data_IF_508872543142
#
_entry.id   IF_508872543142
#
_cell.length_a   1.000
_cell.length_b   1.000
_cell.length_c   1.000
_cell.angle_alpha   90.00
_cell.angle_beta   90.00
_cell.angle_gamma   90.00
#
_symmetry.space_group_name_H-M   'P 1'
#
loop_
_entity.id
_entity.type
_entity.pdbx_description
1 polymer ?
#
# COMPACT_ATOMS: atom_id res chain seq x y z
N UNK A 1 -30.15 80.14 30.93
CA UNK A 1 -28.85 80.23 31.56
C UNK A 1 -28.23 78.47 32.06
N UNK A 2 -29.56 77.31 31.68
CA UNK A 2 -29.87 76.27 31.80
C UNK A 2 -29.39 75.46 30.55
N UNK A 3 -28.95 75.68 29.22
CA UNK A 3 -28.74 75.05 28.58
C UNK A 3 -26.96 75.05 28.39
N UNK A 4 -26.27 75.84 28.60
CA UNK A 4 -24.85 76.01 28.66
C UNK A 4 -24.25 74.67 29.68
N UNK A 5 -25.26 74.63 31.32
CA UNK A 5 -24.87 73.29 31.88
C UNK A 5 -24.76 71.79 31.46
N UNK A 6 -25.69 71.48 30.37
CA UNK A 6 -26.04 69.93 29.88
C UNK A 6 -24.76 70.42 28.44
N UNK A 7 -24.67 70.56 28.18
CA UNK A 7 -23.47 70.71 26.81
C UNK A 7 -21.81 70.45 27.28
N UNK A 8 -21.61 71.08 28.68
CA UNK A 8 -20.55 70.34 29.20
C UNK A 8 -20.74 69.07 30.24
N UNK A 9 -21.57 68.95 30.65
CA UNK A 9 -21.88 67.54 31.44
C UNK A 9 -21.79 66.37 30.10
N UNK A 10 -22.21 66.33 29.05
CA UNK A 10 -22.22 65.83 27.50
C UNK A 10 -20.91 65.76 27.35
N UNK A 11 -19.85 66.52 27.54
CA UNK A 11 -18.96 66.64 26.88
C UNK A 11 -17.93 66.40 27.72
N UNK A 12 -18.14 66.24 29.08
CA UNK A 12 -17.16 65.57 30.19
C UNK A 12 -17.49 63.85 30.30
N UNK A 13 -18.63 63.54 30.09
CA UNK A 13 -18.93 62.13 29.85
C UNK A 13 -18.33 61.41 28.34
N UNK A 14 -18.27 62.24 27.72
CA UNK A 14 -17.58 61.90 26.27
C UNK A 14 -15.79 61.31 26.66
N UNK A 15 -15.17 62.50 27.24
CA UNK A 15 -13.76 62.21 27.06
C UNK A 15 -13.86 61.49 28.11
N UNK A 16 -14.53 60.58 28.98
CA UNK A 16 -14.13 60.02 30.44
C UNK A 16 -14.12 58.85 29.60
N UNK A 17 -15.05 58.81 28.46
CA UNK A 17 -15.11 57.09 27.81
C UNK A 17 -14.11 57.31 26.88
N UNK A 18 -13.80 58.28 26.38
CA UNK A 18 -12.18 58.64 25.74
C UNK A 18 -11.35 57.89 26.07
N UNK A 19 -10.71 58.00 27.54
CA UNK A 19 -9.80 57.97 28.06
C UNK A 19 -9.71 56.52 29.01
N UNK A 20 -10.98 55.53 28.74
CA UNK A 20 -11.00 54.11 29.33
C UNK A 20 -9.56 53.84 28.98
N UNK A 21 -8.40 52.91 29.48
CA UNK A 21 -7.75 52.45 29.37
C UNK A 21 -8.46 51.20 28.61
N UNK A 22 -8.34 50.45 27.25
CA UNK A 22 -8.84 49.52 27.06
C UNK A 22 -8.06 48.35 27.09
N UNK A 23 -8.43 48.09 28.43
CA UNK A 23 -7.50 46.61 28.61
C UNK A 23 -7.23 45.35 27.45
N UNK A 24 -6.03 46.11 26.65
CA UNK A 24 -5.67 45.03 25.93
C UNK A 24 -4.88 43.67 26.26
N UNK A 25 -5.65 42.81 27.03
CA UNK A 25 -5.60 41.86 26.73
C UNK A 25 -4.26 41.28 25.90
N UNK A 26 -2.86 41.72 26.14
CA UNK A 26 -1.75 41.15 25.27
C UNK A 26 -2.19 39.52 25.48
N UNK A 27 -2.10 39.01 24.50
CA UNK A 27 -2.61 37.89 23.75
C UNK A 27 -1.47 37.08 24.03
N UNK A 28 -1.16 36.35 25.25
CA UNK A 28 0.31 35.58 25.05
C UNK A 28 0.20 34.47 23.97
N UNK A 29 1.41 34.94 23.14
CA UNK A 29 1.77 34.48 22.06
C UNK A 29 2.84 33.38 22.16
N UNK A 30 3.03 32.30 22.66
CA UNK A 30 3.85 31.30 22.84
C UNK A 30 5.25 31.12 21.96
N UNK A 31 6.29 31.44 22.13
CA UNK A 31 7.15 32.08 21.56
C UNK A 31 7.90 30.52 21.72
N UNK A 32 8.16 29.43 20.77
CA UNK A 32 8.94 28.50 20.68
C UNK A 32 10.53 28.89 20.54
N UNK A 33 10.85 28.65 21.70
CA UNK A 33 12.33 28.79 21.83
C UNK A 33 13.07 27.56 21.20
N UNK A 34 13.56 27.50 20.10
CA UNK A 34 14.37 26.29 19.27
C UNK A 34 15.82 26.27 20.06
N UNK A 35 15.85 25.21 21.17
CA UNK A 35 17.17 24.46 21.36
C UNK A 35 17.98 24.47 20.39
N UNK A 36 18.94 24.04 20.68
CA UNK A 36 20.06 23.74 19.24
C UNK A 36 20.11 21.84 19.76
N UNK A 37 19.16 20.97 18.87
CA UNK A 37 19.61 19.43 19.16
C UNK A 37 20.73 18.81 18.64
N UNK A 38 21.72 18.57 19.10
CA UNK A 38 22.49 17.60 18.43
C UNK A 38 22.13 16.24 18.39
N UNK A 39 21.71 15.59 17.17
CA UNK A 39 20.99 14.42 16.40
C UNK A 39 22.47 13.49 17.51
N UNK A 40 21.99 12.88 18.19
CA UNK A 40 23.05 11.35 18.55
C UNK A 40 22.11 9.96 18.04
N UNK A 41 23.21 9.81 17.09
CA UNK A 41 21.96 8.75 16.19
C UNK A 41 22.48 7.48 17.44
N UNK A 42 21.53 6.07 17.09
CA UNK A 42 21.41 5.27 18.38
C UNK A 42 22.16 4.36 16.85
N UNK A 43 23.56 3.77 17.72
CA UNK A 43 24.76 2.51 16.87
C UNK A 43 24.71 1.73 17.66
N UNK A 44 26.03 0.81 16.52
CA UNK A 44 26.73 -0.33 17.71
C UNK A 44 27.50 0.64 18.77
N UNK A 45 27.71 1.01 18.58
CA UNK A 45 28.97 2.53 19.89
C UNK A 45 27.45 2.41 21.45
N UNK A 46 26.39 1.98 21.14
CA UNK A 46 25.87 2.62 22.57
C UNK A 46 25.21 1.22 22.92
N UNK A 47 25.82 0.47 24.08
CA UNK A 47 25.14 -0.89 24.43
C UNK A 47 24.19 -1.33 24.70
N UNK A 48 23.96 -2.32 24.68
CA UNK A 48 22.41 -2.75 25.07
C UNK A 48 21.95 -2.71 26.39
N UNK A 49 21.06 -2.33 26.64
CA UNK A 49 20.51 -2.25 27.91
C UNK A 49 20.18 -3.68 28.76
N UNK A 50 20.70 -4.57 29.82
CA UNK A 50 20.76 -5.78 30.20
C UNK A 50 19.50 -6.27 30.77
N UNK A 51 18.70 -5.08 31.23
CA UNK A 51 17.22 -5.52 31.32
C UNK A 51 16.31 -5.46 30.43
N UNK A 52 16.62 -4.52 29.62
CA UNK A 52 15.52 -4.02 28.17
C UNK A 52 15.92 -5.81 27.77
N UNK A 53 17.13 -6.10 27.12
CA UNK A 53 17.31 -7.55 26.61
C UNK A 53 16.66 -8.61 27.54
N UNK A 54 16.92 -9.02 28.72
CA UNK A 54 16.46 -9.78 29.64
C UNK A 54 14.61 -9.74 29.04
N UNK A 55 14.22 -9.07 29.37
CA UNK A 55 12.70 -8.98 29.15
C UNK A 55 12.31 -9.12 28.06
N UNK A 56 12.97 -8.83 26.76
CA UNK A 56 12.46 -9.03 25.38
C UNK A 56 12.95 -10.27 24.85
N UNK A 57 14.30 -11.00 25.40
CA UNK A 57 14.43 -12.58 25.00
C UNK A 57 13.37 -13.68 25.05
N UNK A 58 12.89 -14.05 25.48
CA UNK A 58 11.81 -14.86 25.68
C UNK A 58 10.94 -14.75 24.40
N UNK A 59 10.82 -13.31 23.84
CA UNK A 59 9.58 -13.35 22.99
C UNK A 59 10.77 -13.15 21.40
N UNK A 60 12.06 -12.97 21.65
CA UNK A 60 12.58 -13.04 20.62
C UNK A 60 13.67 -14.30 19.67
N UNK A 61 13.08 -14.93 20.63
CA UNK A 61 13.81 -16.70 20.65
C UNK A 61 12.83 -17.47 19.81
N UNK A 62 11.31 -17.16 20.13
CA UNK A 62 10.13 -17.60 19.63
C UNK A 62 9.78 -16.87 17.99
N UNK A 63 9.97 -15.45 17.94
CA UNK A 63 9.73 -14.73 17.15
C UNK A 63 10.99 -15.63 16.00
N UNK A 64 12.13 -15.47 16.31
CA UNK A 64 13.60 -15.54 15.21
C UNK A 64 13.65 -17.53 14.71
N UNK A 65 13.08 -18.31 15.75
CA UNK A 65 12.81 -19.74 15.23
C UNK A 65 11.43 -19.70 14.11
N UNK A 66 10.61 -18.79 14.57
CA UNK A 66 9.32 -18.97 13.34
C UNK A 66 10.00 -18.39 11.93
N UNK A 67 10.38 -17.08 12.21
CA UNK A 67 11.16 -16.44 11.00
C UNK A 67 11.79 -16.71 10.31
N UNK A 68 13.13 -17.68 10.72
CA UNK A 68 13.96 -18.81 10.03
C UNK A 68 13.28 -19.64 8.84
N UNK A 69 11.95 -20.39 9.66
CA UNK A 69 11.29 -20.96 8.71
C UNK A 69 11.81 -21.18 7.59
N UNK A 70 12.48 -21.55 7.00
CA UNK A 70 12.06 -22.22 5.11
C UNK A 70 11.04 -22.51 4.75
N UNK A 71 10.42 -21.44 3.75
CA UNK A 71 9.51 -22.76 2.90
C UNK A 71 9.63 -22.91 1.77
N UNK A 72 10.80 -22.48 0.64
CA UNK A 72 11.01 -23.12 -0.37
C UNK A 72 12.61 -22.15 -0.83
N UNK A 73 12.64 -22.39 -2.28
CA UNK A 73 13.99 -22.01 -2.39
C UNK A 73 13.57 -20.82 -3.99
N UNK A 74 14.32 -19.77 -3.87
CA UNK A 74 14.42 -19.17 -4.90
C UNK A 74 15.42 -19.61 -6.07
N UNK A 75 15.94 -19.61 -7.02
CA UNK A 75 17.23 -20.05 -7.87
C UNK A 75 17.74 -18.62 -8.60
N UNK A 76 16.56 -17.80 -8.26
CA UNK A 76 17.24 -15.83 -8.66
C UNK A 76 16.79 -15.34 -7.60
N UNK A 77 17.28 -14.14 -7.47
CA UNK A 77 16.86 -12.89 -6.86
C UNK A 77 15.38 -12.56 -7.77
N UNK A 78 13.84 -12.30 -7.26
CA UNK A 78 12.71 -11.48 -7.22
C UNK A 78 13.00 -10.47 -6.98
N UNK A 79 13.31 -9.35 -8.45
CA UNK A 79 13.26 -8.07 -7.82
C UNK A 79 12.13 -6.91 -7.66
N UNK A 80 11.41 -5.53 -7.56
CA UNK A 80 10.28 -5.00 -8.42
C UNK A 80 11.15 -3.80 -9.31
N UNK A 81 10.45 -3.56 -10.51
CA UNK A 81 10.72 -2.47 -11.28
C UNK A 81 9.69 -1.57 -12.01
N UNK A 82 10.19 -0.63 -12.45
CA UNK A 82 9.05 0.00 -13.24
C UNK A 82 8.53 -1.15 -14.74
N UNK A 83 7.32 -1.08 -14.65
CA UNK A 83 6.57 -2.35 -15.46
C UNK A 83 6.78 -3.20 -15.30
N UNK A 84 6.66 -4.57 -15.82
CA UNK A 84 6.53 -5.90 -15.75
C UNK A 84 7.89 -5.94 -14.86
N UNK A 85 7.69 -6.86 -13.84
CA UNK A 85 8.97 -8.03 -13.03
C UNK A 85 8.95 -8.78 -12.61
N UNK A 86 10.24 -9.99 -12.24
CA UNK A 86 9.78 -11.49 -11.64
C UNK A 86 8.98 -11.20 -10.55
N UNK A 87 9.30 -10.63 -9.78
CA UNK A 87 8.30 -10.03 -8.06
C UNK A 87 6.84 -9.86 -8.14
N UNK A 88 6.52 -8.76 -9.28
CA UNK A 88 5.02 -8.44 -9.98
C UNK A 88 4.30 -9.76 -10.07
N UNK A 89 4.95 -9.94 -11.71
CA UNK A 89 4.33 -11.37 -11.82
C UNK A 89 4.40 -12.59 -10.87
N UNK A 90 5.16 -13.01 -9.82
CA UNK A 90 5.14 -13.93 -9.14
C UNK A 90 4.21 -13.66 -7.89
N UNK A 91 3.84 -12.18 -7.38
CA UNK A 91 2.88 -11.80 -6.37
C UNK A 91 1.27 -11.65 -7.41
N UNK A 92 1.17 -11.03 -8.60
CA UNK A 92 0.27 -10.99 -9.30
C UNK A 92 -0.43 -12.58 -9.62
N UNK A 93 0.37 -13.50 -10.03
CA UNK A 93 -0.19 -14.69 -10.32
C UNK A 93 -0.38 -15.71 -9.38
N UNK A 94 0.08 -15.42 -8.22
CA UNK A 94 -0.20 -16.57 -6.94
C UNK A 94 -1.38 -15.74 -6.60
N UNK A 95 -1.76 -14.35 -6.21
CA UNK A 95 -2.87 -14.09 -6.14
C UNK A 95 -4.03 -14.99 -6.86
N UNK A 96 -4.22 -14.91 -8.10
CA UNK A 96 -5.14 -15.49 -9.02
C UNK A 96 -5.07 -16.42 -8.55
N UNK A 97 -4.02 -17.15 -8.29
CA UNK A 97 -4.08 -19.00 -8.58
C UNK A 97 -5.00 -19.49 -6.48
N UNK A 98 -4.40 -18.49 -5.40
CA UNK A 98 -5.18 -18.59 -4.31
C UNK A 98 -6.49 -18.24 -4.29
N UNK A 99 -6.79 -16.74 -4.49
CA UNK A 99 -8.43 -16.55 -5.00
C UNK A 99 -9.05 -17.77 -5.98
N UNK A 100 -8.86 -17.97 -6.78
CA UNK A 100 -9.16 -19.70 -7.64
C UNK A 100 -9.65 -21.02 -6.25
N UNK A 101 -8.64 -20.93 -5.99
CA UNK A 101 -8.50 -21.94 -4.89
C UNK A 101 -9.83 -21.87 -3.59
N UNK A 102 -9.46 -20.46 -3.32
CA UNK A 102 -10.82 -20.14 -2.05
C UNK A 102 -11.92 -19.99 -2.76
N UNK A 103 -12.26 -19.43 -3.85
CA UNK A 103 -13.76 -19.43 -4.05
C UNK A 103 -14.09 -20.38 -5.58
N UNK A 104 -13.49 -21.41 -5.24
CA UNK A 104 -13.83 -22.50 -6.68
C UNK A 104 -14.24 -22.40 -7.91
N UNK A 105 -13.90 -21.09 -8.30
CA UNK A 105 -14.06 -20.17 -9.88
C UNK A 105 -12.94 -19.59 -10.23
N UNK A 106 -12.92 -19.75 -11.86
CA UNK A 106 -11.44 -18.74 -12.70
C UNK A 106 -11.72 -17.21 -11.83
N UNK A 107 -10.71 -17.12 -12.18
CA UNK A 107 -9.95 -15.25 -11.93
C UNK A 107 -9.14 -15.09 -12.59
N UNK A 108 -9.74 -14.26 -13.82
CA UNK A 108 -8.94 -13.91 -14.85
C UNK A 108 -7.80 -13.01 -14.87
N UNK A 109 -8.03 -12.10 -13.57
CA UNK A 109 -7.07 -10.94 -13.60
C UNK A 109 -6.53 -11.11 -12.18
N UNK A 110 -5.37 -10.91 -12.07
CA UNK A 110 -4.22 -10.04 -10.63
C UNK A 110 -4.12 -8.90 -10.30
N UNK A 111 -4.14 -7.77 -9.29
CA UNK A 111 -3.70 -6.62 -9.08
C UNK A 111 -3.00 -6.41 -8.30
N UNK A 112 -1.23 -6.02 -8.34
CA UNK A 112 -0.71 -5.81 -7.42
C UNK A 112 0.10 -4.46 -7.87
N UNK A 113 0.47 -3.61 -6.93
CA UNK A 113 1.21 -2.04 -7.25
C UNK A 113 3.22 -2.78 -6.22
N UNK A 114 4.11 -1.87 -7.22
CA UNK A 114 5.12 -2.02 -6.65
C UNK A 114 5.17 -1.31 -5.35
N UNK A 115 4.22 -1.00 -4.28
CA UNK A 115 4.15 -0.23 -3.51
C UNK A 115 3.53 -1.13 -2.42
N UNK A 116 3.02 -1.92 -3.00
CA UNK A 116 2.45 -2.93 -1.74
C UNK A 116 3.62 -4.12 -1.87
N UNK A 117 4.81 -4.15 -2.51
CA UNK A 117 5.71 -4.98 -2.51
C UNK A 117 6.68 -4.52 -1.75
N UNK A 118 7.33 -4.52 -0.52
CA UNK A 118 8.05 -3.66 0.58
C UNK A 118 9.53 -4.17 -0.02
N UNK A 119 9.83 -5.76 -0.02
CA UNK A 119 11.23 -6.03 -0.09
C UNK A 119 11.40 -6.90 -1.21
N UNK A 120 12.20 -6.98 -1.87
CA UNK A 120 12.48 -8.40 -2.89
C UNK A 120 12.54 -10.25 -2.60
N UNK A 121 12.64 -10.96 -3.20
CA UNK A 121 13.19 -12.29 -2.79
C UNK A 121 14.45 -12.30 -3.29
N UNK A 122 15.16 -12.75 -2.32
CA UNK A 122 16.68 -13.29 -2.43
C UNK A 122 16.51 -14.13 -3.37
N UNK A 123 17.90 -14.32 -3.89
CA UNK A 123 17.94 -15.98 -4.23
C UNK A 123 18.41 -16.35 -2.84
N UNK A 124 18.39 -17.58 -2.96
CA UNK A 124 18.32 -19.09 -1.70
C UNK A 124 16.94 -19.19 -1.36
N UNK A 125 17.76 -19.30 0.01
CA UNK A 125 16.25 -19.79 1.15
C UNK A 125 15.39 -18.30 1.04
N UNK A 126 14.13 -19.34 0.79
CA UNK A 126 12.94 -18.00 1.23
C UNK A 126 11.84 -18.44 2.30
N UNK A 127 12.21 -17.74 3.61
CA UNK A 127 11.98 -17.93 4.50
C UNK A 127 10.78 -17.25 4.94
N UNK A 128 9.99 -17.72 6.00
CA UNK A 128 8.82 -17.20 6.75
C UNK A 128 9.15 -15.20 7.03
N UNK A 129 10.59 -15.05 7.44
CA UNK A 129 10.81 -13.90 7.55
C UNK A 129 11.04 -12.88 6.08
N UNK A 130 11.16 -13.50 5.12
CA UNK A 130 11.50 -13.03 4.06
C UNK A 130 10.09 -12.90 3.32
N UNK A 131 8.99 -13.47 3.57
CA UNK A 131 7.29 -12.97 3.04
C UNK A 131 7.53 -12.04 4.23
N UNK A 132 7.79 -12.06 5.32
CA UNK A 132 6.65 -10.91 6.39
C UNK A 132 7.78 -9.42 5.76
N UNK A 133 8.64 -9.31 5.55
CA UNK A 133 9.61 -7.90 4.80
C UNK A 133 9.07 -7.49 3.47
N UNK A 134 8.62 -8.64 2.03
CA UNK A 134 7.96 -8.66 1.26
C UNK A 134 6.73 -7.72 1.72
N UNK A 135 5.53 -8.45 2.11
CA UNK A 135 4.39 -8.45 2.73
C UNK A 135 3.69 -8.28 4.03
N UNK A 136 4.20 -6.88 4.56
CA UNK A 136 4.50 -6.58 6.59
C UNK A 136 2.65 -6.48 6.75
N UNK A 137 1.59 -5.96 5.69
CA UNK A 137 0.47 -5.71 5.92
C UNK A 137 -0.54 -7.09 5.93
N UNK A 138 -1.55 -6.63 7.28
CA UNK A 138 -2.58 -7.62 7.56
C UNK A 138 -3.72 -7.39 6.23
N UNK A 139 -2.90 -7.31 5.01
CA UNK A 139 -4.23 -7.21 3.98
C UNK A 139 -4.93 -8.66 3.65
N UNK A 140 -6.18 -8.33 3.76
CA UNK A 140 -6.93 -9.80 2.58
C UNK A 140 -6.98 -10.08 1.03
N UNK A 141 -6.89 -11.06 0.71
CA UNK A 141 -7.05 -10.97 -0.33
C UNK A 141 -8.17 -11.46 -0.59
N UNK A 142 -8.77 -10.49 -2.00
CA UNK A 142 -10.06 -10.69 -1.91
C UNK A 142 -10.69 -10.42 -4.10
N UNK A 143 -12.01 -10.84 -4.18
CA UNK A 143 -12.13 -10.53 -5.16
C UNK A 143 -12.96 -9.89 -5.44
N UNK A 144 -12.69 -8.88 -6.56
CA UNK A 144 -13.71 -8.01 -7.21
C UNK A 144 -14.24 -8.50 -8.62
N UNK A 145 -16.01 -8.37 -8.53
CA UNK A 145 -16.13 -8.51 -10.02
C UNK A 145 -16.53 -6.95 -10.34
N UNK A 146 -15.67 -7.00 -11.50
CA UNK A 146 -15.80 -5.79 -12.60
C UNK A 146 -16.27 -5.49 -13.54
N UNK A 147 -17.43 -4.32 -13.97
CA UNK A 147 -17.55 -4.40 -15.01
C UNK A 147 -16.86 -3.70 -15.53
N UNK A 148 -16.44 -3.98 -17.25
CA UNK A 148 -15.74 -4.34 -18.09
C UNK A 148 -15.31 -2.15 -18.34
N UNK A 149 -16.15 -1.31 -17.77
CA UNK A 149 -15.78 0.06 -17.78
C UNK A 149 -14.98 0.21 -16.40
N UNK A 150 -14.71 -0.60 -15.41
CA UNK A 150 -13.62 -0.12 -14.27
C UNK A 150 -12.38 -0.71 -14.72
N UNK A 151 -12.62 -1.93 -15.80
CA UNK A 151 -11.70 -2.61 -16.16
C UNK A 151 -10.97 -1.88 -17.12
N UNK A 152 -11.62 -1.14 -18.22
CA UNK A 152 -10.97 -0.38 -18.65
C UNK A 152 -9.94 1.17 -17.59
N UNK A 153 -10.49 1.56 -16.83
CA UNK A 153 -10.09 2.73 -15.85
C UNK A 153 -8.43 1.30 -15.55
N UNK A 154 -8.38 0.54 -14.69
CA UNK A 154 -7.44 -0.49 -14.22
C UNK A 154 -6.38 -0.37 -15.29
N UNK A 155 -6.74 -0.78 -16.65
CA UNK A 155 -5.99 -0.17 -18.16
C UNK A 155 -5.38 0.56 -18.22
N UNK A 156 -6.10 1.88 -18.24
CA UNK A 156 -5.83 3.08 -18.03
C UNK A 156 -4.44 3.79 -16.97
N UNK A 157 -4.72 3.19 -16.16
CA UNK A 157 -4.18 3.32 -14.83
C UNK A 157 -2.89 2.56 -14.87
N UNK A 158 -3.41 1.07 -15.65
CA UNK A 158 -1.67 0.71 -15.29
C UNK A 158 -1.14 0.89 -16.93
N UNK A 159 -1.54 1.34 -17.71
CA UNK A 159 -0.63 2.34 -18.66
C UNK A 159 0.37 3.66 -18.23
N UNK A 160 -0.56 3.79 -17.48
CA UNK A 160 0.21 5.79 -17.09
C UNK A 160 0.95 5.30 -15.84
N UNK A 161 0.87 4.10 -15.07
CA UNK A 161 1.98 4.00 -14.04
C UNK A 161 3.23 2.52 -14.69
N UNK A 162 2.99 2.37 -15.88
CA UNK A 162 3.64 1.42 -16.10
C UNK A 162 3.59 -0.33 -15.24
N UNK A 163 2.24 -0.83 -14.74
CA UNK A 163 1.94 -1.94 -14.28
C UNK A 163 1.51 -2.77 -14.60
N UNK A 164 2.10 -3.95 -14.48
CA UNK A 164 1.91 -5.05 -15.27
C UNK A 164 0.50 -5.82 -14.25
N UNK A 165 -0.21 -6.48 -15.02
CA UNK A 165 -1.88 -7.00 -14.48
C UNK A 165 -1.73 -8.46 -14.83
N UNK A 166 -1.50 -9.51 -14.09
CA UNK A 166 -1.38 -10.67 -13.70
C UNK A 166 -2.69 -11.32 -15.04
N UNK A 167 -2.45 -12.21 -15.90
CA UNK A 167 -3.35 -12.67 -16.70
C UNK A 167 -3.99 -12.20 -18.14
N UNK A 168 -3.19 -10.98 -17.64
CA UNK A 168 -3.58 -9.68 -19.42
C UNK A 168 -1.98 -9.56 -20.26
N UNK A 169 -2.60 -8.99 -20.79
CA UNK A 169 -1.06 -8.39 -21.81
C UNK A 169 -1.87 -7.36 -22.51
N UNK A 170 -0.92 -6.08 -22.35
CA UNK A 170 -1.55 -4.56 -23.38
C UNK A 170 -0.57 -3.97 -24.14
N UNK A 171 -0.36 -3.14 -24.86
CA UNK A 171 0.49 -2.42 -25.88
C UNK A 171 0.06 -1.01 -25.21
N UNK A 172 1.12 0.20 -24.98
CA UNK A 172 1.33 1.48 -24.26
C UNK A 172 1.40 2.06 -25.57
N UNK A 173 0.28 2.97 -26.31
CA UNK A 173 1.11 3.87 -26.87
C UNK A 173 1.69 5.07 -27.12
N UNK A 174 1.99 5.93 -27.86
CA UNK A 174 3.01 6.97 -27.48
C UNK A 174 2.43 7.55 -26.55
N UNK A 175 1.14 8.42 -26.71
CA UNK A 175 0.10 8.90 -25.96
C UNK A 175 0.00 8.56 -24.67
N UNK A 176 0.29 7.25 -24.18
CA UNK A 176 0.62 6.66 -22.50
C UNK A 176 -1.07 5.73 -22.50
N UNK A 177 -1.84 5.44 -23.34
CA UNK A 177 -2.62 5.10 -23.66
C UNK A 177 -2.91 3.06 -24.13
N UNK A 178 -3.46 2.70 -23.17
CA UNK A 178 -3.66 0.89 -23.46
C UNK A 178 -4.22 0.49 -24.59
N UNK A 179 -3.76 -0.35 -25.52
CA UNK A 179 -4.55 -0.99 -26.61
C UNK A 179 -4.39 -2.32 -26.58
N UNK A 180 -4.78 -2.91 -27.20
CA UNK A 180 -4.31 -4.25 -27.88
C UNK A 180 -4.59 -5.17 -26.66
N UNK A 181 -5.54 -4.94 -25.52
CA UNK A 181 -5.55 -5.84 -24.44
C UNK A 181 -6.42 -6.45 -24.61
N UNK A 182 -5.48 -7.87 -24.12
CA UNK A 182 -5.83 -9.10 -24.18
C UNK A 182 -6.13 -9.98 -22.62
N UNK A 183 -6.97 -10.61 -22.45
CA UNK A 183 -6.92 -11.33 -20.71
C UNK A 183 -7.61 -12.63 -21.13
N UNK A 184 -6.62 -13.53 -20.44
CA UNK A 184 -6.66 -14.58 -20.89
C UNK A 184 -6.60 -15.03 -22.14
N UNK A 185 -5.77 -14.29 -22.60
CA UNK A 185 -5.30 -14.39 -24.51
C UNK A 185 -6.58 -14.21 -25.33
N UNK A 186 -7.68 -13.76 -24.64
CA UNK A 186 -8.83 -13.32 -25.36
C UNK A 186 -8.92 -11.72 -25.24
N UNK A 187 -9.55 -10.69 -26.52
CA UNK A 187 -9.47 -9.41 -26.58
C UNK A 187 -10.25 -9.14 -25.97
N UNK A 188 -9.94 -7.84 -24.73
CA UNK A 188 -10.88 -7.45 -23.89
C UNK A 188 -12.35 -7.06 -24.19
N UNK A 189 -13.24 -7.46 -23.74
CA UNK A 189 -14.81 -6.89 -24.09
C UNK A 189 -15.44 -5.96 -23.05
N UNK A 190 -15.63 -4.61 -23.58
CA UNK A 190 -16.02 -3.76 -22.38
C UNK A 190 -17.28 -4.04 -21.88
N UNK A 191 -17.90 -5.16 -22.26
CA UNK A 191 -19.59 -5.04 -21.76
C UNK A 191 -19.69 -6.50 -20.69
N UNK A 192 -18.45 -7.03 -20.87
CA UNK A 192 -18.29 -8.08 -19.52
C UNK A 192 -17.80 -7.81 -18.30
N UNK A 193 -18.08 -8.38 -17.37
CA UNK A 193 -17.73 -8.38 -16.41
C UNK A 193 -16.49 -9.45 -16.12
N UNK A 194 -15.66 -9.03 -15.19
CA UNK A 194 -13.82 -9.35 -15.10
C UNK A 194 -13.71 -9.64 -13.38
N UNK A 195 -13.54 -11.31 -12.94
CA UNK A 195 -13.24 -10.87 -11.60
C UNK A 195 -11.42 -10.62 -11.23
N UNK A 196 -11.40 -9.80 -10.21
CA UNK A 196 -9.92 -9.41 -10.42
C UNK A 196 -9.41 -9.46 -8.98
N UNK A 197 -8.14 -10.87 -8.48
CA UNK A 197 -7.51 -10.82 -7.41
C UNK A 197 -7.08 -9.66 -7.03
N UNK A 198 -7.37 -9.38 -5.62
CA UNK A 198 -6.61 -8.27 -5.23
C UNK A 198 -6.62 -7.59 -3.77
N UNK A 199 -5.62 -6.68 -3.38
CA UNK A 199 -5.74 -6.43 -1.50
C UNK A 199 -6.60 -5.93 -1.51
N UNK A 200 -7.74 -6.02 -0.10
CA UNK A 200 -8.90 -5.10 -0.09
C UNK A 200 -7.55 -3.61 0.48
N UNK A 201 -7.27 -3.33 0.48
CA UNK A 201 -6.38 -1.72 0.69
C UNK A 201 -6.68 -1.08 -1.09
N UNK A 202 -6.21 -2.06 -1.65
CA UNK A 202 -6.33 -1.37 -2.94
C UNK A 202 -8.09 -1.29 -3.70
N UNK A 203 -8.90 -2.56 -3.60
CA UNK A 203 -10.05 -2.61 -3.62
C UNK A 203 -10.52 -1.42 -2.98
N UNK A 204 -10.50 -1.34 -1.53
CA UNK A 204 -11.08 0.06 -0.68
C UNK A 204 -10.41 1.43 -1.21
N UNK A 205 -9.57 1.59 -2.69
CA UNK A 205 -9.29 2.76 -3.54
C UNK A 205 -7.79 2.87 -3.23
N UNK A 206 -7.04 2.24 -2.51
CA UNK A 206 -5.45 2.50 -2.61
C UNK A 206 -4.95 2.66 -3.38
N UNK A 207 -3.18 3.08 -3.61
CA UNK A 207 -2.62 3.34 -4.54
C UNK A 207 -3.37 4.66 -5.74
N UNK A 208 -4.51 5.15 -5.34
CA UNK A 208 -5.15 6.19 -6.52
C UNK A 208 -6.30 5.13 -7.17
N UNK A 209 -6.26 4.00 -6.81
CA UNK A 209 -7.38 3.39 -7.51
C UNK A 209 -8.92 3.58 -7.52
N UNK A 210 -9.69 4.93 -6.65
CA UNK A 210 -10.20 4.87 -6.63
C UNK A 210 -11.56 4.73 -6.89
N UNK A 211 -11.31 4.02 -8.52
CA UNK A 211 -12.37 3.35 -9.48
C UNK A 211 -13.08 2.02 -8.83
N UNK A 212 -12.02 1.32 -8.28
CA UNK A 212 -12.81 0.37 -7.33
C UNK A 212 -13.56 0.31 -6.58
N UNK A 213 -13.21 1.57 -5.49
CA UNK A 213 -14.07 1.81 -4.19
C UNK A 213 -15.81 1.58 -4.52
N UNK A 214 -16.57 1.62 -5.32
CA UNK A 214 -17.82 1.21 -5.66
C UNK A 214 -18.28 -0.28 -5.66
N UNK A 215 -17.17 -0.93 -5.87
CA UNK A 215 -17.14 -2.40 -6.42
C UNK A 215 -17.35 -3.04 -4.71
N UNK A 216 -18.14 -4.05 -4.37
CA UNK A 216 -18.44 -4.73 -3.71
C UNK A 216 -17.33 -5.80 -3.48
N UNK A 217 -16.47 -5.84 -2.24
CA UNK A 217 -15.39 -7.13 -2.39
C UNK A 217 -16.08 -8.52 -1.99
N UNK A 218 -15.60 -9.78 -2.71
CA UNK A 218 -16.04 -10.65 -2.17
C UNK A 218 -14.49 -11.41 -1.16
N UNK A 219 -14.84 -11.94 -0.35
CA UNK A 219 -12.99 -12.32 0.81
C UNK A 219 -13.17 -13.51 0.43
N UNK A 220 -12.03 -13.70 0.38
CA UNK A 220 -11.01 -14.96 0.42
C UNK A 220 -11.51 -15.86 1.66
N UNK A 221 -11.25 -15.27 2.79
CA UNK A 221 -11.08 -15.74 4.05
C UNK A 221 -9.22 -15.45 4.08
N UNK A 222 -8.81 -15.26 3.54
CA UNK A 222 -7.13 -15.40 3.53
C UNK A 222 -6.14 -14.27 3.56
N UNK A 223 -5.71 -14.14 4.37
CA UNK A 223 -4.59 -12.96 4.61
C UNK A 223 -3.29 -13.19 3.11
N UNK A 224 -3.04 -12.01 2.33
CA UNK A 224 -2.38 -11.59 1.07
C UNK A 224 -1.24 -12.42 1.72
N UNK A 225 -0.31 -12.08 3.16
CA UNK A 225 0.81 -12.64 3.48
C UNK A 225 0.93 -14.20 3.02
N UNK A 226 -0.57 -14.39 3.63
CA UNK A 226 -0.66 -16.22 3.93
C UNK A 226 -0.67 -17.13 3.11
N UNK A 227 -1.38 -16.21 1.67
CA UNK A 227 -1.68 -16.47 -0.06
C UNK A 227 -0.46 -16.98 -0.65
N UNK A 228 1.06 -15.91 0.16
CA UNK A 228 1.92 -16.11 -0.76
C UNK A 228 3.04 -17.33 0.06
N UNK A 229 2.71 -17.38 1.46
CA UNK A 229 3.31 -18.16 2.27
C UNK A 229 2.61 -19.63 1.88
N UNK A 230 1.61 -20.18 1.73
CA UNK A 230 0.89 -21.52 1.42
C UNK A 230 1.13 -21.69 -0.09
N UNK A 231 0.96 -20.70 -1.23
CA UNK A 231 1.80 -21.10 -2.34
C UNK A 231 3.50 -21.70 -2.82
N UNK A 232 3.92 -20.62 -2.03
CA UNK A 232 5.29 -21.12 -1.93
C UNK A 232 5.62 -22.97 -1.06
N UNK A 233 5.01 -23.00 -0.09
CA UNK A 233 4.92 -23.90 0.64
C UNK A 233 4.53 -25.19 -0.47
N UNK A 234 3.36 -24.99 -1.40
CA UNK A 234 2.91 -25.73 -2.35
C UNK A 234 3.99 -26.03 -3.76
N UNK A 235 4.53 -25.22 -4.57
CA UNK A 235 5.03 -25.14 -4.99
C UNK A 235 6.70 -26.59 -4.76
N UNK A 236 7.10 -25.79 -2.97
CA UNK A 236 8.12 -26.89 -2.76
C UNK A 236 7.89 -28.10 -2.24
N UNK A 237 6.46 -28.31 -1.76
CA UNK A 237 6.21 -29.81 -1.75
C UNK A 237 5.71 -30.50 -3.49
N UNK A 238 5.72 -29.80 -4.43
CA UNK A 238 5.69 -30.19 -5.63
C UNK A 238 7.18 -30.26 -6.54
N UNK A 239 8.37 -30.12 -5.84
CA UNK A 239 9.36 -29.97 -5.96
C UNK A 239 9.90 -28.73 -6.98
N UNK A 240 8.89 -27.72 -7.17
CA UNK A 240 9.35 -26.41 -7.87
C UNK A 240 9.75 -25.42 -7.11
N UNK A 241 10.71 -24.51 -7.48
CA UNK A 241 11.51 -23.34 -7.03
C UNK A 241 10.28 -22.00 -7.19
N UNK A 242 10.69 -21.13 -5.97
CA UNK A 242 9.90 -20.17 -6.51
C UNK A 242 10.41 -19.20 -7.34
N UNK A 243 10.11 -18.87 -8.25
CA UNK A 243 10.33 -18.87 -9.44
C UNK A 243 9.30 -17.76 -10.42
N UNK A 244 9.54 -16.98 -11.35
CA UNK A 244 8.55 -16.24 -11.98
C UNK A 244 9.44 -15.91 -13.80
N UNK A 245 8.61 -15.64 -14.73
CA UNK A 245 8.65 -15.00 -15.77
C UNK A 245 8.63 -13.84 -16.26
N UNK A 246 9.40 -13.18 -17.31
CA UNK A 246 9.28 -12.17 -17.63
C UNK A 246 8.46 -12.59 -19.39
N UNK A 247 7.20 -12.15 -19.24
CA UNK A 247 6.17 -12.58 -20.18
C UNK A 247 5.84 -11.81 -21.42
N UNK A 248 6.16 -10.41 -21.48
CA UNK A 248 5.80 -8.97 -22.34
C UNK A 248 4.44 -8.90 -21.97
N UNK A 249 4.06 -8.78 -20.73
CA UNK A 249 2.78 -8.28 -20.36
C UNK A 249 2.38 -6.98 -20.65
N UNK A 250 3.35 -6.34 -20.79
CA UNK A 250 3.66 -5.02 -21.70
C UNK A 250 4.19 -5.04 -22.62
N UNK A 251 4.07 -3.77 -23.79
CA UNK A 251 4.35 -3.79 -24.57
C UNK A 251 4.45 -2.73 -25.02
N UNK A 252 5.80 -1.81 -25.92
CA UNK A 252 5.68 -0.35 -25.96
C UNK A 252 6.18 -0.55 -28.03
#
# INVERSE_FOLDING_TARGET
MRTFRSSVAALSLLAAVALAPACQRAVYQPQARLVPVTAQPVGKSIPEDARAMATIAPYREKVVSQMTTVLGNAPVALTKQSGESLLSNFVGDLQRVEAEKALGRPIPLGVVTNGGLRAPIPAGPVTVGTVFELMPFENQLVVLDAPGAVVQQLFDFAARTKMAVSGATFTITPEGKPEAILIGGQPFDATRNYAIAISDYLAGGGDAMAFFKPLKPEGTGVLLRNAIMNYIKQQTAQGKPVQATIEGRIKR
#
